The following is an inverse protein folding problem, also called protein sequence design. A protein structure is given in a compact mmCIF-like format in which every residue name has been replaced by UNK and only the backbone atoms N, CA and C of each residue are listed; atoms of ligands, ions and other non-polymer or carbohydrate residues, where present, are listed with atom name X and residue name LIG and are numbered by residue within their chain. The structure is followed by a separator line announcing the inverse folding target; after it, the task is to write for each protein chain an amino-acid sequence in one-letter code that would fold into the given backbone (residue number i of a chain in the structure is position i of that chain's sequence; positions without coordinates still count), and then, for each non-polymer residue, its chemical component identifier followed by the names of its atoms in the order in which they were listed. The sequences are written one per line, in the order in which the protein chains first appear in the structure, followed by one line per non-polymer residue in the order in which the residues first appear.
data_IF_425335329774
#
_entry.id   IF_425335329774
#
_cell.length_a   1.000
_cell.length_b   1.000
_cell.length_c   1.000
_cell.angle_alpha   90.00
_cell.angle_beta   90.00
_cell.angle_gamma   90.00
#
_symmetry.space_group_name_H-M   'P 1'
#
loop_
_entity.id
_entity.type
_entity.pdbx_description
1 polymer ?
#
# COMPACT_ATOMS: atom_id res chain seq x y z
N UNK A 1 -47.79 21.79 32.97
CA UNK A 1 -46.91 20.81 33.29
C UNK A 1 -45.61 21.36 32.40
N UNK A 2 -44.54 22.12 33.19
CA UNK A 2 -43.82 22.03 32.17
C UNK A 2 -42.61 21.57 32.24
N UNK A 3 -41.93 20.86 31.22
CA UNK A 3 -41.04 20.10 30.93
C UNK A 3 -39.53 20.71 30.61
N UNK A 4 -38.63 20.24 32.17
CA UNK A 4 -37.38 20.94 31.75
C UNK A 4 -36.39 20.38 30.70
N UNK A 5 -36.15 20.90 29.68
CA UNK A 5 -35.48 19.91 29.45
C UNK A 5 -33.65 20.06 29.55
N UNK A 6 -33.30 19.02 29.91
CA UNK A 6 -31.77 18.98 30.52
C UNK A 6 -31.14 18.86 29.50
N UNK A 7 -30.02 20.27 29.24
CA UNK A 7 -28.99 20.53 28.48
C UNK A 7 -27.82 19.64 28.80
N UNK A 8 -27.26 18.62 28.69
CA UNK A 8 -25.88 17.62 29.03
C UNK A 8 -24.75 18.13 28.26
N UNK A 9 -23.61 18.79 29.21
CA UNK A 9 -22.59 19.52 28.29
C UNK A 9 -21.92 18.56 27.44
N UNK A 10 -21.41 19.26 25.92
CA UNK A 10 -21.15 18.26 25.18
C UNK A 10 -19.97 18.10 25.97
N UNK A 11 -18.74 17.15 25.02
CA UNK A 11 -17.89 16.52 25.39
C UNK A 11 -16.60 17.70 25.32
N UNK A 12 -15.92 17.92 25.76
CA UNK A 12 -14.29 18.99 25.33
C UNK A 12 -13.69 18.11 24.32
N UNK A 13 -13.75 19.80 22.87
CA UNK A 13 -13.49 19.23 21.61
C UNK A 13 -11.73 19.14 21.85
N UNK A 14 -11.43 17.62 21.55
CA UNK A 14 -9.86 17.64 22.14
C UNK A 14 -8.98 18.28 21.52
N UNK A 15 -8.28 19.31 21.57
CA UNK A 15 -7.47 19.93 20.79
C UNK A 15 -6.44 19.40 20.07
N UNK A 16 -6.14 18.87 18.71
CA UNK A 16 -5.05 17.97 18.11
C UNK A 16 -3.66 18.44 18.32
N UNK A 17 -3.43 19.98 18.76
CA UNK A 17 -2.38 20.40 19.18
C UNK A 17 -1.74 20.10 20.41
N UNK A 18 -2.46 19.44 21.14
CA UNK A 18 -2.72 19.04 22.70
C UNK A 18 -1.92 17.37 22.75
N UNK A 19 -2.93 16.97 21.34
CA UNK A 19 -2.72 14.95 21.06
C UNK A 19 -1.40 15.09 20.56
N UNK A 20 -1.01 15.83 19.71
CA UNK A 20 0.39 16.14 19.11
C UNK A 20 1.38 15.97 19.99
N UNK A 21 1.51 17.14 21.35
CA UNK A 21 2.34 17.33 22.21
C UNK A 21 2.68 15.84 23.37
N UNK A 22 1.17 15.62 23.56
CA UNK A 22 1.01 14.65 24.36
C UNK A 22 1.73 13.00 23.23
N UNK A 23 1.71 13.00 22.39
CA UNK A 23 1.80 12.01 21.43
C UNK A 23 3.53 12.01 21.45
N UNK A 24 4.08 13.20 20.93
CA UNK A 24 5.63 13.49 21.14
C UNK A 24 5.83 13.23 22.31
N UNK A 25 5.77 13.74 23.85
CA UNK A 25 6.13 13.27 24.86
C UNK A 25 5.99 11.55 24.77
N UNK A 26 5.39 11.07 24.57
CA UNK A 26 4.88 9.45 24.61
C UNK A 26 5.79 8.59 23.64
N UNK A 27 6.66 9.11 22.36
CA UNK A 27 7.04 8.44 21.92
C UNK A 27 8.36 7.44 22.47
N UNK A 28 8.24 6.35 22.86
CA UNK A 28 9.41 5.75 23.25
C UNK A 28 10.27 4.87 22.44
N UNK A 29 9.65 5.04 21.12
CA UNK A 29 10.47 4.50 19.71
C UNK A 29 10.27 5.09 18.76
N UNK A 30 11.20 5.79 17.47
CA UNK A 30 10.49 6.13 16.11
C UNK A 30 9.52 4.76 15.44
N UNK A 31 9.15 3.54 15.74
CA UNK A 31 8.34 3.19 15.25
C UNK A 31 7.54 2.02 16.54
N UNK A 32 6.45 2.66 16.86
CA UNK A 32 5.78 1.96 18.11
C UNK A 32 5.32 0.86 17.52
N UNK A 33 5.66 -0.63 18.47
CA UNK A 33 4.76 -1.26 18.42
C UNK A 33 3.40 -1.78 18.14
N UNK A 34 2.81 -2.54 17.14
CA UNK A 34 1.44 -2.49 16.80
C UNK A 34 0.99 -2.77 17.84
N UNK A 35 -0.43 -2.60 18.07
CA UNK A 35 -1.95 -2.28 19.40
C UNK A 35 -2.75 -3.33 18.91
N UNK A 36 -3.08 -3.68 17.75
CA UNK A 36 -4.03 -5.10 17.22
C UNK A 36 -3.44 -5.81 16.20
N UNK A 37 -3.78 -7.36 16.26
CA UNK A 37 -3.39 -8.01 15.78
C UNK A 37 -3.81 -8.02 14.27
N UNK A 38 -4.51 -6.97 13.35
CA UNK A 38 -4.62 -6.89 11.54
C UNK A 38 -4.46 -5.28 11.86
N UNK A 39 -3.92 -4.66 12.61
CA UNK A 39 -3.27 -3.33 12.61
C UNK A 39 -2.98 -2.91 11.01
N UNK A 40 -3.33 -2.15 9.95
CA UNK A 40 -2.23 -2.16 8.69
C UNK A 40 -1.58 -1.32 8.79
N UNK A 41 -0.06 -1.37 8.54
CA UNK A 41 0.94 -0.87 8.45
C UNK A 41 1.90 -0.42 7.79
N UNK A 42 2.90 0.31 7.15
CA UNK A 42 3.77 0.73 6.25
C UNK A 42 4.63 2.00 6.78
N UNK A 43 5.47 1.54 7.76
CA UNK A 43 6.58 2.75 7.98
C UNK A 43 7.55 2.49 8.49
N UNK A 44 8.60 3.00 7.61
CA UNK A 44 10.00 2.86 7.83
C UNK A 44 11.14 3.44 8.78
N UNK A 45 12.77 3.51 8.73
CA UNK A 45 13.16 4.51 9.15
C UNK A 45 14.30 4.28 7.81
N UNK A 46 14.80 5.60 7.19
CA UNK A 46 15.86 5.72 6.41
C UNK A 46 16.93 6.65 6.86
N UNK A 47 17.90 6.89 7.08
CA UNK A 47 19.09 7.55 7.14
C UNK A 47 19.57 8.58 6.05
N UNK A 48 20.08 9.52 6.32
CA UNK A 48 20.51 10.10 4.57
C UNK A 48 20.12 11.62 4.64
N UNK A 49 20.51 12.58 3.97
CA UNK A 49 20.20 13.76 3.69
C UNK A 49 19.49 13.94 2.75
N UNK A 50 18.23 14.99 3.16
CA UNK A 50 17.42 15.59 2.25
C UNK A 50 17.67 16.47 1.30
N UNK A 51 17.84 16.15 0.08
CA UNK A 51 17.79 17.45 -0.77
C UNK A 51 16.74 17.99 -1.65
N UNK A 52 16.21 19.17 -1.30
CA UNK A 52 14.98 19.56 -1.82
C UNK A 52 15.42 19.56 -3.43
N UNK A 53 13.89 19.19 -4.54
CA UNK A 53 14.63 18.95 -6.13
C UNK A 53 14.46 20.73 -6.24
N UNK A 54 13.94 21.77 -5.58
CA UNK A 54 13.77 23.12 -5.64
C UNK A 54 13.95 23.68 -4.23
N UNK A 55 15.28 24.77 -4.20
CA UNK A 55 15.34 25.33 -2.83
C UNK A 55 14.10 26.19 -2.18
N UNK A 56 13.28 26.65 -3.10
CA UNK A 56 12.62 27.72 -2.55
C UNK A 56 11.30 26.97 -2.54
N UNK A 57 10.91 25.30 -2.82
CA UNK A 57 9.95 24.47 -2.46
C UNK A 57 10.20 23.02 -2.16
N UNK A 58 10.70 23.44 -0.70
CA UNK A 58 11.12 21.97 -0.01
C UNK A 58 10.44 21.17 -0.36
N UNK A 59 9.16 20.77 -0.46
CA UNK A 59 8.42 19.52 -0.34
C UNK A 59 8.37 18.35 -1.26
N UNK A 60 9.23 18.95 -2.17
CA UNK A 60 9.71 17.22 -2.89
C UNK A 60 11.14 17.15 -3.08
N UNK A 61 11.85 16.24 -3.04
CA UNK A 61 13.19 16.51 -3.05
C UNK A 61 13.71 14.73 -3.42
N UNK A 62 14.74 14.28 -2.71
CA UNK A 62 15.45 12.95 -2.60
C UNK A 62 15.94 13.33 -1.50
N UNK A 63 16.17 11.85 -0.56
CA UNK A 63 17.48 11.22 0.43
C UNK A 63 17.82 10.73 -0.07
N UNK A 64 18.97 11.41 -0.35
CA UNK A 64 20.89 10.58 -0.38
C UNK A 64 21.28 9.87 0.92
N UNK A 65 21.19 8.48 0.33
CA UNK A 65 21.00 7.40 1.33
C UNK A 65 22.54 6.43 1.27
N UNK A 66 23.23 5.76 1.57
CA UNK A 66 24.30 4.73 1.24
C UNK A 66 24.05 3.78 -0.13
N UNK A 67 22.59 3.15 -0.13
CA UNK A 67 22.33 2.79 -1.45
C UNK A 67 21.85 3.08 -2.76
N UNK A 68 22.14 4.88 -2.61
CA UNK A 68 21.92 5.50 -3.35
C UNK A 68 20.35 7.09 -3.33
N UNK A 69 20.58 7.41 -4.26
CA UNK A 69 18.91 8.55 -4.16
C UNK A 69 17.78 8.05 -3.99
N UNK A 70 16.56 8.14 -3.15
CA UNK A 70 15.27 7.68 -2.98
C UNK A 70 14.11 9.27 -3.23
N UNK A 71 13.49 9.18 -4.07
CA UNK A 71 12.66 10.04 -4.01
C UNK A 71 11.78 10.09 -2.77
N UNK A 72 11.34 11.30 -2.51
CA UNK A 72 11.06 11.56 -1.25
C UNK A 72 9.87 13.18 -0.95
N UNK A 73 8.62 13.07 -0.50
CA UNK A 73 7.62 14.21 -0.22
C UNK A 73 7.54 14.49 1.26
N UNK A 74 7.77 15.62 1.34
CA UNK A 74 7.72 15.70 2.87
C UNK A 74 6.12 15.93 2.96
N UNK A 75 5.67 15.47 4.30
CA UNK A 75 3.96 15.87 4.78
C UNK A 75 4.14 17.25 5.51
N UNK A 76 3.26 17.89 5.13
CA UNK A 76 3.33 19.08 5.64
C UNK A 76 3.00 19.64 7.07
N UNK A 77 2.59 18.68 7.85
CA UNK A 77 3.42 18.40 9.45
C UNK A 77 4.85 18.74 10.00
N UNK A 78 5.66 18.09 8.86
CA UNK A 78 7.30 17.94 9.02
C UNK A 78 7.94 19.21 8.16
N UNK A 79 7.15 19.53 7.31
CA UNK A 79 7.52 21.45 6.69
C UNK A 79 8.51 22.25 7.75
N UNK A 80 7.20 22.89 8.34
CA UNK A 80 7.38 23.61 10.09
C UNK A 80 8.32 23.01 10.85
N UNK A 81 8.57 22.12 11.04
CA UNK A 81 9.98 21.25 11.90
C UNK A 81 11.22 21.85 11.32
N UNK A 82 11.25 21.52 9.94
CA UNK A 82 12.42 21.86 9.14
C UNK A 82 13.21 22.83 8.92
N UNK A 83 12.04 23.70 8.84
CA UNK A 83 12.53 25.14 8.23
C UNK A 83 12.92 26.54 9.95
N UNK A 84 12.82 24.97 10.84
CA UNK A 84 13.07 25.86 12.44
C UNK A 84 14.01 25.81 13.69
N UNK A 85 14.10 23.84 13.01
CA UNK A 85 14.84 23.40 13.86
C UNK A 85 15.62 22.07 13.01
N UNK A 86 15.72 22.17 12.06
CA UNK A 86 16.77 21.32 11.37
C UNK A 86 17.53 21.16 10.21
N UNK A 87 18.72 21.51 10.37
CA UNK A 87 19.64 21.83 9.39
C UNK A 87 19.99 21.15 8.22
N UNK A 88 19.00 21.09 6.94
CA UNK A 88 19.02 20.17 5.97
C UNK A 88 20.30 19.82 5.03
N UNK A 89 21.21 20.49 5.96
CA UNK A 89 23.31 20.17 4.86
C UNK A 89 23.23 19.05 6.05
N UNK A 90 23.13 18.07 6.84
CA UNK A 90 23.29 17.30 7.62
C UNK A 90 22.49 15.99 7.12
N UNK A 91 23.14 15.33 7.61
CA UNK A 91 22.45 13.59 7.71
C UNK A 91 21.52 13.79 8.73
N UNK A 92 20.10 13.11 8.20
CA UNK A 92 19.25 12.76 9.56
C UNK A 92 18.87 11.60 9.28
N UNK A 93 17.72 10.78 10.01
CA UNK A 93 17.09 9.89 10.62
C UNK A 93 15.56 10.06 10.36
N UNK A 94 14.80 10.22 9.58
CA UNK A 94 13.63 10.09 8.99
C UNK A 94 13.24 9.17 9.13
N UNK A 95 11.87 9.45 9.71
CA UNK A 95 10.71 8.46 9.79
C UNK A 95 9.69 8.08 8.65
N UNK A 96 9.44 7.35 7.61
CA UNK A 96 8.91 7.34 6.39
C UNK A 96 7.85 6.31 5.96
N UNK A 97 6.93 6.68 5.29
CA UNK A 97 5.84 6.11 4.64
C UNK A 97 6.47 5.45 3.22
N UNK A 98 6.86 3.85 3.28
CA UNK A 98 6.81 3.68 1.86
C UNK A 98 5.57 3.81 0.70
N UNK A 99 5.68 3.96 -0.59
CA UNK A 99 5.21 3.70 -1.47
C UNK A 99 5.72 3.07 -2.73
N UNK A 100 5.00 2.54 -3.48
CA UNK A 100 5.05 2.15 -5.30
C UNK A 100 4.87 2.82 -5.98
N UNK A 101 5.08 4.02 -6.78
CA UNK A 101 4.79 4.37 -8.15
C UNK A 101 3.90 3.32 -8.62
N UNK A 102 2.70 3.36 -9.66
CA UNK A 102 2.01 2.81 -10.37
C UNK A 102 2.44 2.59 -11.99
N UNK A 103 3.38 3.51 -12.69
CA UNK A 103 3.63 3.52 -13.68
C UNK A 103 4.90 2.68 -13.84
N UNK A 104 6.05 2.75 -13.02
CA UNK A 104 7.06 2.33 -13.17
C UNK A 104 7.27 1.50 -12.10
N UNK A 105 6.77 1.30 -10.80
CA UNK A 105 7.16 0.48 -9.81
C UNK A 105 8.16 0.99 -9.21
N UNK A 106 8.83 2.53 -9.08
CA UNK A 106 9.34 2.79 -8.04
C UNK A 106 9.49 3.28 -7.17
N UNK A 107 10.41 2.84 -5.84
CA UNK A 107 10.00 3.05 -4.31
C UNK A 107 10.12 4.94 -4.34
N UNK A 108 8.65 5.60 -3.65
CA UNK A 108 9.37 6.58 -3.32
C UNK A 108 9.17 6.94 -1.47
N UNK A 109 9.38 7.74 -1.09
CA UNK A 109 9.27 7.50 0.23
C UNK A 109 8.27 9.39 0.27
N UNK A 110 7.68 9.11 1.81
CA UNK A 110 6.89 9.69 2.29
C UNK A 110 7.36 10.40 3.81
N UNK A 111 7.47 11.72 3.81
CA UNK A 111 8.53 11.73 5.08
C UNK A 111 7.59 12.26 6.29
N UNK A 112 7.50 11.22 7.32
CA UNK A 112 5.84 11.61 8.08
C UNK A 112 6.96 12.64 9.73
N UNK A 113 8.05 12.72 9.82
CA UNK A 113 9.23 13.19 10.98
C UNK A 113 10.29 12.83 10.87
N UNK A 114 11.04 13.17 12.02
CA UNK A 114 12.71 12.67 12.39
C UNK A 114 12.60 12.03 13.38
N UNK A 115 13.80 11.44 14.03
CA UNK A 115 14.18 10.83 14.52
C UNK A 115 15.42 10.82 14.99
N UNK A 116 15.29 12.37 16.52
CA UNK A 116 16.67 13.06 17.06
C UNK A 116 16.17 13.44 18.44
N UNK A 117 15.62 12.60 18.94
CA UNK A 117 15.61 12.74 20.71
C UNK A 117 16.82 13.36 21.15
N UNK A 118 17.70 13.31 21.04
CA UNK A 118 18.68 13.77 21.65
C UNK A 118 18.91 15.44 21.04
N UNK A 119 18.12 15.66 20.30
CA UNK A 119 18.24 17.12 19.62
C UNK A 119 16.59 17.53 19.87
N UNK A 120 15.61 16.93 19.65
CA UNK A 120 14.47 17.69 19.32
C UNK A 120 13.46 17.45 20.82
N UNK A 121 14.13 16.41 21.43
CA UNK A 121 13.11 16.40 22.62
C UNK A 121 13.90 16.97 24.33
N UNK A 122 12.90 17.45 25.04
CA UNK A 122 13.63 18.01 26.59
C UNK A 122 14.49 16.75 27.26
N UNK A 123 15.74 17.12 27.40
CA UNK A 123 16.61 16.64 28.31
C UNK A 123 15.91 15.49 29.74
N UNK A 124 14.41 16.26 30.21
CA UNK A 124 14.06 15.24 31.39
C UNK A 124 13.18 14.35 30.74
N UNK A 125 12.58 14.11 29.49
CA UNK A 125 12.02 12.83 28.63
C UNK A 125 12.61 12.10 28.63
N UNK A 126 14.11 12.29 28.06
CA UNK A 126 15.28 11.31 27.73
C UNK A 126 15.74 10.05 29.06
N UNK A 127 14.62 9.20 28.89
CA UNK A 127 15.33 8.24 30.00
C UNK A 127 16.40 7.17 28.94
N UNK A 128 16.97 6.26 29.35
CA UNK A 128 17.98 5.35 28.94
C UNK A 128 17.10 4.50 27.94
N UNK A 129 15.41 4.56 27.85
CA UNK A 129 14.50 3.34 27.65
C UNK A 129 14.75 3.64 26.01
N UNK A 130 14.43 5.27 25.52
CA UNK A 130 14.34 5.77 24.57
C UNK A 130 15.77 5.63 23.42
N UNK A 131 15.91 4.96 22.33
CA UNK A 131 17.14 4.60 21.39
C UNK A 131 17.14 5.75 20.93
N UNK A 132 18.63 6.36 20.77
CA UNK A 132 19.04 7.44 19.81
C UNK A 132 19.45 7.08 18.77
N UNK A 133 19.67 8.41 18.04
CA UNK A 133 19.72 8.22 16.59
C UNK A 133 20.66 7.27 16.51
N UNK A 134 21.84 7.46 16.79
CA UNK A 134 23.07 6.23 16.45
C UNK A 134 22.29 4.79 16.64
N UNK A 135 21.20 4.67 17.58
CA UNK A 135 20.92 3.33 18.31
C UNK A 135 19.81 2.65 17.00
N UNK A 136 19.35 3.09 16.37
CA UNK A 136 18.37 3.10 15.52
C UNK A 136 18.64 2.46 14.16
N UNK A 137 18.38 1.18 13.81
CA UNK A 137 18.87 0.46 12.84
C UNK A 137 18.20 1.73 11.31
N UNK A 138 19.36 1.95 10.49
CA UNK A 138 19.15 2.37 9.07
C UNK A 138 18.18 1.46 8.07
N UNK A 139 17.52 1.78 6.89
CA UNK A 139 16.42 0.74 6.14
C UNK A 139 15.62 -0.36 6.66
N UNK A 140 15.42 0.33 8.06
CA UNK A 140 14.36 -0.99 8.41
C UNK A 140 12.83 -0.47 7.99
N UNK A 141 11.87 -1.58 7.97
CA UNK A 141 10.90 -1.12 7.65
C UNK A 141 9.62 -2.50 8.27
N UNK A 142 8.63 -1.56 8.60
CA UNK A 142 7.77 -2.76 9.59
C UNK A 142 6.62 -2.47 8.56
N UNK A 143 6.19 -3.81 7.87
CA UNK A 143 4.94 -3.74 6.98
C UNK A 143 3.77 -4.63 7.26
N UNK A 144 2.47 -4.34 7.72
CA UNK A 144 1.63 -4.84 8.36
C UNK A 144 0.25 -4.81 7.01
N UNK A 145 -0.04 -6.24 6.56
CA UNK A 145 -0.90 -6.07 5.41
C UNK A 145 -1.69 -7.51 4.46
N UNK A 146 -2.54 -7.00 3.37
CA UNK A 146 -2.82 -8.35 3.05
C UNK A 146 -2.44 -8.20 1.66
N UNK A 147 -1.57 -9.38 1.67
CA UNK A 147 -0.79 -10.03 0.28
C UNK A 147 -1.58 -10.07 -0.58
N UNK A 148 -1.46 -9.66 -1.69
CA UNK A 148 -2.23 -9.54 -2.81
C UNK A 148 -2.33 -10.15 -4.22
N UNK A 149 -0.44 -10.05 -4.40
CA UNK A 149 0.26 -10.91 -5.10
C UNK A 149 1.53 -11.43 -5.05
N UNK A 150 2.02 -12.73 -5.57
CA UNK A 150 3.12 -13.74 -5.13
C UNK A 150 3.64 -14.28 -6.36
N UNK A 151 4.60 -13.90 -6.42
CA UNK A 151 5.17 -14.55 -7.71
C UNK A 151 6.54 -15.33 -7.16
N UNK A 152 6.34 -16.53 -7.69
CA UNK A 152 7.72 -17.25 -6.36
C UNK A 152 9.20 -17.20 -6.87
N UNK A 153 8.98 -17.36 -8.68
CA UNK A 153 10.39 -17.26 -9.35
C UNK A 153 10.99 -15.90 -9.22
N UNK A 154 10.65 -14.58 -9.28
CA UNK A 154 11.13 -13.60 -9.47
C UNK A 154 10.70 -12.69 -7.44
N UNK A 155 10.83 -13.41 -6.90
CA UNK A 155 10.12 -13.46 -5.71
C UNK A 155 9.31 -12.06 -5.00
N UNK A 156 8.88 -11.64 -6.04
CA UNK A 156 8.29 -10.10 -5.67
C UNK A 156 7.01 -10.66 -4.92
N UNK A 157 6.32 -9.77 -4.01
CA UNK A 157 5.58 -9.74 -3.39
C UNK A 157 4.70 -8.02 -3.70
N UNK A 158 3.37 -8.48 -3.32
CA UNK A 158 2.64 -7.13 -3.42
C UNK A 158 2.27 -7.21 -2.00
N UNK A 159 2.19 -6.02 -1.31
CA UNK A 159 1.62 -6.00 -0.18
C UNK A 159 0.07 -4.94 0.20
N UNK A 160 -1.30 -4.93 0.02
CA UNK A 160 -2.31 -4.04 -0.01
C UNK A 160 -2.18 -3.31 1.52
N UNK A 161 -1.94 -2.26 1.97
CA UNK A 161 -2.15 -1.54 2.62
C UNK A 161 -3.52 -0.71 3.21
N UNK A 162 -4.60 -0.91 3.52
CA UNK A 162 -5.88 -0.55 3.97
C UNK A 162 -5.44 0.89 5.03
N UNK A 163 -5.98 1.71 4.43
CA UNK A 163 -6.12 3.01 5.51
C UNK A 163 -7.56 3.28 5.81
N UNK A 164 -7.65 3.83 7.59
CA UNK A 164 -8.88 3.73 8.11
C UNK A 164 -9.43 5.02 7.47
N UNK A 165 -11.05 5.37 7.33
CA UNK A 165 -11.64 6.43 7.06
C UNK A 165 -11.21 7.65 7.91
N UNK A 166 -10.76 8.98 7.58
CA UNK A 166 -10.42 9.93 9.12
C UNK A 166 -11.54 10.52 9.00
N UNK A 167 -12.59 10.56 8.64
CA UNK A 167 -14.27 11.28 9.11
C UNK A 167 -15.23 10.06 8.53
N UNK A 168 -16.52 10.05 8.86
CA UNK A 168 -17.62 9.02 9.24
C UNK A 168 -17.82 9.44 8.03
N UNK A 169 -18.33 8.47 7.33
CA UNK A 169 -19.16 8.12 5.71
C UNK A 169 -18.04 8.44 4.82
N UNK A 170 -16.59 8.37 4.65
CA UNK A 170 -15.52 8.61 3.75
C UNK A 170 -15.00 6.72 3.78
N UNK A 171 -14.67 6.39 2.44
CA UNK A 171 -14.12 5.03 2.24
C UNK A 171 -12.66 4.84 2.56
N UNK A 172 -12.80 3.89 2.97
CA UNK A 172 -11.41 3.24 3.71
C UNK A 172 -10.67 3.21 2.02
N UNK A 173 -9.39 4.22 2.44
CA UNK A 173 -8.32 4.30 1.17
C UNK A 173 -7.37 2.83 1.55
N UNK A 174 -6.70 3.04 0.20
CA UNK A 174 -5.54 1.48 0.14
C UNK A 174 -4.81 2.06 -0.93
N UNK A 175 -3.58 1.29 -0.42
CA UNK A 175 -2.15 1.71 -1.34
C UNK A 175 -1.26 0.10 -1.69
N UNK A 176 -1.11 0.11 -2.52
CA UNK A 176 0.04 -1.47 -2.51
C UNK A 176 1.41 -0.85 -2.59
N UNK A 177 1.96 -1.61 -2.28
CA UNK A 177 3.67 -1.67 -1.78
C UNK A 177 4.03 -3.34 -2.52
N UNK A 178 5.20 -2.70 -3.52
CA UNK A 178 5.74 -3.88 -3.88
C UNK A 178 6.99 -3.96 -2.64
N UNK A 179 7.26 -5.28 -2.77
CA UNK A 179 8.64 -6.09 -1.90
C UNK A 179 9.19 -7.23 -2.54
N UNK A 180 10.37 -7.60 -2.30
CA UNK A 180 11.23 -8.59 -2.63
C UNK A 180 11.43 -9.61 -1.81
N UNK A 181 11.11 -11.01 -1.64
CA UNK A 181 11.20 -11.65 -0.27
C UNK A 181 10.67 -13.53 -0.64
N UNK A 182 11.16 -14.36 -0.51
CA UNK A 182 9.98 -15.47 -0.57
C UNK A 182 9.62 -15.74 1.15
N UNK A 183 7.99 -16.42 0.51
CA UNK A 183 7.06 -16.39 1.45
C UNK A 183 6.69 -17.84 1.82
N UNK A 184 5.90 -17.95 2.75
CA UNK A 184 5.42 -19.50 2.43
C UNK A 184 4.21 -19.81 1.47
N UNK A 185 3.79 -21.41 1.18
CA UNK A 185 2.84 -21.55 0.60
C UNK A 185 2.19 -20.84 0.72
N UNK A 186 1.34 -20.64 -0.81
CA UNK A 186 0.05 -19.70 -0.71
C UNK A 186 -0.76 -18.52 -0.09
N UNK A 187 0.48 -17.58 0.17
CA UNK A 187 0.78 -16.27 0.52
C UNK A 187 -0.28 -15.16 0.88
N UNK A 188 -1.25 -15.66 -1.05
CA UNK A 188 -2.11 -14.57 -1.20
C UNK A 188 -3.37 -14.75 -0.11
N UNK A 189 -4.13 -13.59 -0.45
CA UNK A 189 -5.01 -13.13 0.43
C UNK A 189 -4.57 -13.52 2.09
N UNK A 190 -3.44 -13.56 2.82
CA UNK A 190 -3.44 -13.85 4.19
C UNK A 190 -2.30 -12.00 4.32
N UNK A 191 -2.70 -11.96 6.03
CA UNK A 191 -1.87 -10.74 6.53
C UNK A 191 -0.73 -11.08 7.11
N UNK A 192 0.26 -10.97 6.90
CA UNK A 192 1.49 -10.67 6.85
C UNK A 192 1.92 -9.60 7.54
N UNK A 193 2.61 -9.79 8.98
CA UNK A 193 3.49 -9.22 9.66
C UNK A 193 5.13 -9.03 8.64
N UNK A 194 5.75 -8.08 8.21
CA UNK A 194 6.60 -8.16 7.53
C UNK A 194 8.08 -7.35 8.50
N UNK A 195 8.87 -7.93 8.37
CA UNK A 195 10.09 -6.66 8.57
C UNK A 195 10.66 -6.47 7.10
N UNK A 196 11.12 -5.52 6.93
CA UNK A 196 11.86 -5.52 5.30
C UNK A 196 13.06 -4.43 5.34
N UNK A 197 14.18 -4.69 4.85
CA UNK A 197 15.44 -4.24 4.62
C UNK A 197 15.15 -3.14 3.71
N UNK A 198 15.73 -2.06 3.63
CA UNK A 198 16.01 -0.97 1.88
C UNK A 198 17.28 -1.87 1.86
N UNK A 199 17.44 -2.06 0.44
CA UNK A 199 18.91 -2.31 -0.74
C UNK A 199 18.61 -1.97 -1.64
N UNK A 200 19.29 -1.16 -2.66
CA UNK A 200 19.28 -0.71 -3.54
C UNK A 200 18.02 0.10 -3.88
N UNK A 201 17.56 0.43 -3.45
CA UNK A 201 16.07 1.48 -3.47
C UNK A 201 15.10 0.35 -3.40
N UNK A 202 14.68 -1.10 -3.04
CA UNK A 202 14.35 -2.31 -2.80
C UNK A 202 13.50 -1.92 -1.49
N UNK A 203 12.60 -2.80 -0.96
CA UNK A 203 12.42 -3.45 0.09
C UNK A 203 12.43 -4.95 0.13
N UNK A 204 13.77 -5.48 0.91
CA UNK A 204 13.73 -6.67 1.07
C UNK A 204 13.07 -7.69 2.44
N UNK A 205 12.64 -8.61 1.62
CA UNK A 205 11.46 -9.16 2.95
C UNK A 205 12.86 -9.75 4.03
N UNK A 206 13.20 -9.70 5.25
CA UNK A 206 13.85 -10.15 6.16
C UNK A 206 12.98 -11.28 7.28
N UNK A 207 12.14 -11.11 7.24
CA UNK A 207 11.04 -11.83 8.41
C UNK A 207 9.97 -11.77 8.03
N UNK A 208 9.27 -12.98 7.86
CA UNK A 208 7.11 -12.94 7.66
C UNK A 208 6.81 -13.86 8.63
N UNK A 209 5.97 -13.13 8.97
CA UNK A 209 5.15 -14.31 9.98
C UNK A 209 3.61 -13.92 9.81
N UNK A 210 2.78 -14.96 9.27
CA UNK A 210 1.62 -15.15 8.49
C UNK A 210 0.55 -14.93 9.84
N UNK A 211 -0.26 -13.77 10.09
CA UNK A 211 -1.47 -13.79 11.15
C UNK A 211 -2.66 -14.31 10.44
N UNK A 212 -2.60 -14.85 9.26
CA UNK A 212 -3.68 -15.54 8.90
C UNK A 212 -4.51 -15.21 7.93
N UNK A 213 -5.80 -15.89 7.33
CA UNK A 213 -6.11 -15.68 5.94
C UNK A 213 -7.18 -14.51 5.98
N UNK A 214 -7.42 -13.41 5.08
CA UNK A 214 -7.96 -12.12 4.51
C UNK A 214 -8.67 -13.01 3.93
N UNK A 215 -10.03 -13.74 3.64
CA UNK A 215 -10.80 -13.69 2.66
C UNK A 215 -11.77 -12.77 2.86
N UNK A 216 -12.36 -12.51 1.32
CA UNK A 216 -13.48 -11.40 1.47
C UNK A 216 -14.02 -12.62 1.41
N UNK A 217 -14.87 -12.09 2.77
CA UNK A 217 -16.70 -12.75 2.16
C UNK A 217 -17.03 -12.38 1.79
N UNK A 218 -17.18 -13.34 0.34
CA UNK A 218 -18.12 -13.49 -0.72
C UNK A 218 -19.29 -13.14 0.16
N UNK A 219 -19.94 -12.50 -0.56
CA UNK A 219 -21.38 -11.98 0.33
C UNK A 219 -22.16 -13.21 -0.32
N UNK A 220 -22.39 -14.19 0.78
CA UNK A 220 -23.01 -15.54 0.37
C UNK A 220 -24.30 -15.21 -0.63
N UNK A 221 -23.96 -16.02 -1.79
CA UNK A 221 -25.39 -15.97 -2.79
C UNK A 221 -26.53 -15.87 -1.88
N UNK A 222 -27.48 -14.53 -2.19
CA UNK A 222 -28.71 -14.69 -1.75
C UNK A 222 -29.34 -16.07 -1.63
N UNK A 223 -30.05 -16.70 -0.03
CA UNK A 223 -30.45 -17.96 -0.42
C UNK A 223 -31.75 -17.98 -1.35
N UNK A 224 -31.73 -18.32 -2.06
CA UNK A 224 -32.91 -18.42 -3.43
C UNK A 224 -33.00 -18.46 -5.28
N UNK A 225 -31.29 -18.49 -5.20
CA UNK A 225 -30.67 -18.46 -6.52
C UNK A 225 -30.69 -20.18 -6.80
N UNK A 226 -32.06 -20.89 -7.20
CA UNK A 226 -31.77 -22.32 -7.20
C UNK A 226 -30.90 -22.15 -8.53
N UNK A 227 -30.19 -23.11 -9.10
CA UNK A 227 -29.44 -23.70 -9.87
C UNK A 227 -29.94 -23.71 -11.41
N UNK A 228 -29.79 -22.83 -12.41
CA UNK A 228 -30.36 -23.32 -13.79
C UNK A 228 -29.96 -24.45 -13.99
N UNK A 229 -31.36 -25.48 -14.09
CA UNK A 229 -31.39 -26.82 -14.24
C UNK A 229 -31.50 -26.71 -16.24
N UNK A 230 -30.01 -26.58 -16.47
CA UNK A 230 -30.19 -27.01 -17.54
C UNK A 230 -30.16 -28.48 -18.26
N UNK A 231 -31.81 -28.56 -18.20
CA UNK A 231 -32.32 -29.66 -19.24
C UNK A 231 -34.00 -29.35 -18.85
N UNK A 232 -34.32 -29.20 -19.91
CA UNK A 232 -35.45 -29.01 -20.86
C UNK A 232 -35.87 -29.14 -22.07
N UNK A 233 -35.69 -29.98 -23.03
CA UNK A 233 -37.16 -30.25 -24.04
C UNK A 233 -36.57 -29.37 -25.02
N UNK A 234 -36.69 -30.51 -26.26
CA UNK A 234 -36.84 -30.39 -27.66
C UNK A 234 -38.34 -29.50 -27.64
N UNK A 235 -38.52 -28.34 -28.61
CA UNK A 235 -40.01 -28.34 -28.81
C UNK A 235 -40.56 -29.60 -30.19
N UNK A 236 -41.23 -30.55 -30.01
CA UNK A 236 -41.66 -31.18 -31.16
C UNK A 236 -42.75 -29.74 -31.98
N UNK A 237 -42.69 -29.91 -32.77
CA UNK A 237 -43.74 -29.15 -34.69
C UNK A 237 -44.88 -30.37 -34.74
N UNK A 238 -45.91 -29.74 -34.71
CA UNK A 238 -46.72 -30.88 -34.83
C UNK A 238 -47.14 -30.90 -36.64
N UNK A 239 -47.03 -31.77 -37.58
CA UNK A 239 -46.88 -32.24 -38.56
C UNK A 239 -47.52 -31.45 -40.07
N UNK A 240 -46.99 -31.66 -41.49
CA UNK A 240 -47.56 -30.57 -42.48
C UNK A 240 -46.66 -31.94 -43.80
N UNK A 241 -47.39 -32.46 -44.75
CA UNK A 241 -47.21 -33.24 -45.56
C UNK A 241 -45.85 -32.89 -46.22
N UNK A 242 -44.85 -33.59 -46.72
CA UNK A 242 -44.04 -33.94 -48.08
C UNK A 242 -44.82 -33.59 -49.03
N UNK A 243 -44.20 -32.92 -50.20
CA UNK A 243 -43.30 -33.53 -51.26
C UNK A 243 -42.08 -32.48 -51.49
N UNK A 244 -40.79 -33.55 -51.79
CA UNK A 244 -39.63 -32.94 -52.65
C UNK A 244 -39.89 -32.83 -53.95
N UNK A 245 -39.08 -31.90 -54.58
CA UNK A 245 -38.01 -32.23 -55.75
C UNK A 245 -37.42 -31.67 -55.67
N UNK A 246 -36.27 -31.92 -55.99
CA UNK A 246 -34.94 -31.81 -57.66
C UNK A 246 -34.63 -30.05 -57.69
N UNK A 247 -32.74 -30.15 -57.96
CA UNK A 247 -32.35 -29.13 -58.82
C UNK A 247 -32.55 -27.91 -57.81
N UNK A 248 -31.10 -26.83 -57.72
CA UNK A 248 -30.18 -26.87 -59.00
C UNK A 248 -29.65 -26.26 -58.68
N UNK A 249 -28.11 -25.59 -58.59
CA UNK A 249 -27.12 -24.65 -58.76
C UNK A 249 -27.28 -23.52 -57.52
N UNK A 250 -26.53 -22.91 -56.70
CA UNK A 250 -24.69 -22.25 -57.19
C UNK A 250 -24.30 -21.94 -56.01
N UNK A 251 -22.92 -21.90 -56.48
CA UNK A 251 -21.99 -21.70 -55.08
C UNK A 251 -21.71 -20.66 -55.21
N UNK A 252 -21.56 -19.64 -53.31
CA UNK A 252 -20.01 -19.58 -53.08
C UNK A 252 -19.38 -20.06 -51.61
N UNK A 253 -17.91 -19.88 -52.19
CA UNK A 253 -17.48 -20.57 -50.57
C UNK A 253 -16.90 -19.26 -49.91
N UNK A 254 -16.45 -19.70 -48.74
CA UNK A 254 -15.83 -19.14 -47.34
C UNK A 254 -14.76 -18.63 -48.07
N UNK A 255 -14.35 -17.07 -48.31
CA UNK A 255 -12.79 -16.73 -48.00
C UNK A 255 -12.19 -16.92 -46.60
N UNK A 256 -11.12 -17.48 -46.79
CA UNK A 256 -9.86 -17.50 -45.35
C UNK A 256 -9.03 -16.51 -45.54
N UNK A 257 -8.53 -15.92 -44.10
CA UNK A 257 -7.75 -14.97 -44.49
C UNK A 257 -6.30 -15.22 -44.69
N UNK A 258 -5.72 -13.82 -45.65
CA UNK A 258 -4.37 -13.97 -46.23
C UNK A 258 -2.77 -13.86 -44.79
N UNK A 259 -2.33 -14.42 -45.51
CA UNK A 259 -1.10 -14.21 -44.83
C UNK A 259 0.18 -13.15 -44.32
N UNK A 260 0.95 -12.09 -43.49
CA UNK A 260 1.41 -11.36 -43.51
C UNK A 260 2.80 -11.25 -44.03
N UNK A 261 3.91 -10.83 -44.89
CA UNK A 261 4.96 -11.28 -45.33
C UNK A 261 5.97 -10.67 -44.53
N UNK A 262 7.26 -11.06 -43.85
CA UNK A 262 8.33 -10.79 -43.05
C UNK A 262 9.44 -10.20 -44.16
N UNK A 263 9.91 -9.32 -43.30
CA UNK A 263 10.78 -8.42 -44.15
C UNK A 263 12.21 -9.30 -44.31
N UNK A 264 12.91 -8.64 -45.23
CA UNK A 264 14.17 -9.29 -45.78
C UNK A 264 15.46 -8.43 -45.15
N UNK A 265 16.57 -9.13 -44.86
CA UNK A 265 17.38 -8.29 -44.37
C UNK A 265 18.06 -7.27 -45.57
N UNK A 266 18.89 -6.41 -45.93
CA UNK A 266 19.79 -5.66 -46.94
C UNK A 266 20.91 -5.55 -46.34
N UNK A 267 22.13 -6.22 -46.56
CA UNK A 267 23.53 -5.37 -46.45
C UNK A 267 23.41 -4.36 -47.94
N UNK A 268 24.65 -3.39 -47.56
CA UNK A 268 25.02 -2.47 -48.09
C UNK A 268 25.45 -1.30 -47.71
#
# INVERSE_FOLDING_TARGET
MSESTHHLPSPPEEDPKEEQRISQKLRQHPIPPASHPRQYRAIGIVRGKYTPEDPEQISKGAIATADGDIEAVLLGRVISLIKNHIDLDQEHVWVVYPRTRQDDNHLHLQILGIWEPETLDDPEVLTEEIPTSEQVEDGYFSIRGQVVFYEAESKKVVVKIRQSPKKEGEKPKFFKIQLIGALPERPVNHFYDLRAKLLDNVLMIQTCEDIGYVGSRRKGGKPGQKPFDRDKGKPTRPGGDRPSPSGSHDATARAKPVPRPKPKDGEG
#
